data_IF_903717231508
#
_entry.id   IF_903717231508
#
_cell.length_a   1.000
_cell.length_b   1.000
_cell.length_c   1.000
_cell.angle_alpha   90.00
_cell.angle_beta   90.00
_cell.angle_gamma   90.00
#
_symmetry.space_group_name_H-M   'P 1'
#
loop_
_entity.id
_entity.type
_entity.pdbx_description
1 polymer ?
#
# COMPACT_ATOMS: atom_id res chain seq x y z
N UNK A 1 43.81 -7.49 42.28
CA UNK A 1 44.30 -7.38 40.64
C UNK A 1 43.25 -7.21 39.32
N UNK A 2 42.42 -6.39 39.48
CA UNK A 2 42.21 -4.82 39.63
C UNK A 2 40.84 -4.14 39.66
N UNK A 3 40.53 -3.98 41.53
CA UNK A 3 39.73 -2.84 41.44
C UNK A 3 39.60 -1.49 40.37
N UNK A 4 38.36 -1.09 39.87
CA UNK A 4 38.52 0.69 38.90
C UNK A 4 37.24 0.60 38.70
N UNK A 5 36.43 1.65 40.18
CA UNK A 5 35.97 2.64 40.08
C UNK A 5 35.00 3.58 39.74
N UNK A 6 34.13 3.67 40.26
CA UNK A 6 33.03 4.83 40.22
C UNK A 6 33.78 6.33 40.16
N UNK A 7 32.92 7.04 39.10
CA UNK A 7 33.08 8.83 39.65
C UNK A 7 32.12 9.42 38.88
N UNK A 8 31.09 9.56 39.61
CA UNK A 8 30.46 11.10 38.97
C UNK A 8 31.37 11.98 39.41
N UNK A 9 31.16 12.95 38.08
CA UNK A 9 31.39 14.09 37.79
C UNK A 9 30.64 15.30 37.34
N UNK A 10 30.22 16.28 38.71
CA UNK A 10 29.31 17.14 38.16
C UNK A 10 29.10 18.23 37.23
N UNK A 11 28.24 18.95 36.51
CA UNK A 11 28.43 19.62 35.77
C UNK A 11 27.36 20.72 35.80
N UNK A 12 27.84 21.47 35.88
CA UNK A 12 27.63 23.47 36.12
C UNK A 12 26.32 23.83 35.54
N UNK A 13 24.75 23.98 35.68
CA UNK A 13 23.91 24.57 35.22
C UNK A 13 24.43 26.03 34.48
N UNK A 14 24.75 26.49 33.71
CA UNK A 14 24.15 27.29 32.52
C UNK A 14 22.98 28.27 32.18
N UNK A 15 21.91 28.71 33.17
CA UNK A 15 21.24 29.70 32.56
C UNK A 15 21.35 30.51 31.48
N UNK A 16 21.16 29.93 30.36
CA UNK A 16 20.40 30.82 29.46
C UNK A 16 19.45 31.17 29.01
N UNK A 17 19.11 32.74 29.50
CA UNK A 17 17.56 33.16 29.30
C UNK A 17 17.57 33.38 27.76
N UNK A 18 17.07 32.50 27.31
CA UNK A 18 16.69 32.24 25.66
C UNK A 18 14.69 32.83 25.97
N UNK A 19 14.54 34.40 25.63
CA UNK A 19 12.93 34.86 25.14
C UNK A 19 12.67 34.12 23.80
N UNK A 20 12.44 32.98 24.36
CA UNK A 20 11.43 32.35 23.04
C UNK A 20 10.25 33.01 22.61
N UNK A 21 10.98 33.47 21.56
CA UNK A 21 9.42 33.83 20.58
C UNK A 21 8.88 32.97 20.36
N UNK A 22 7.77 32.52 20.61
CA UNK A 22 6.51 31.49 20.02
C UNK A 22 5.90 31.49 18.75
N UNK A 23 6.63 31.49 17.89
CA UNK A 23 5.80 31.66 16.76
C UNK A 23 4.88 30.79 17.15
N UNK A 24 3.69 30.42 16.78
CA UNK A 24 2.99 29.50 16.53
C UNK A 24 2.78 29.18 14.99
N UNK A 25 3.73 28.13 14.48
CA UNK A 25 3.46 27.66 13.29
C UNK A 25 2.12 26.71 13.64
N UNK A 26 0.97 27.11 13.50
CA UNK A 26 -0.12 26.12 12.59
C UNK A 26 0.14 25.05 11.71
N UNK A 27 1.19 24.06 12.38
CA UNK A 27 1.47 22.81 11.47
C UNK A 27 0.15 22.23 11.45
N UNK A 28 -0.71 22.71 10.56
CA UNK A 28 -2.07 22.41 10.23
C UNK A 28 -1.91 20.66 10.23
N UNK A 29 -2.72 19.74 10.83
CA UNK A 29 -2.21 18.41 10.20
C UNK A 29 -2.10 17.97 9.09
N UNK A 30 -1.23 17.93 8.31
CA UNK A 30 -1.05 16.74 7.18
C UNK A 30 -1.64 15.68 7.26
N UNK A 31 -2.88 15.42 7.91
CA UNK A 31 -3.57 13.94 8.43
C UNK A 31 -3.83 13.61 7.39
N UNK A 32 -3.99 11.76 8.23
CA UNK A 32 -4.43 10.65 6.99
C UNK A 32 -5.08 10.76 6.07
N UNK A 33 -6.38 11.83 6.00
CA UNK A 33 -6.89 12.51 5.74
C UNK A 33 -6.54 12.96 4.05
N UNK A 34 -5.55 14.03 4.22
CA UNK A 34 -4.93 14.28 2.78
C UNK A 34 -3.62 13.26 2.51
N UNK A 35 -3.70 12.21 2.65
CA UNK A 35 -2.73 11.17 2.24
C UNK A 35 -4.24 10.45 1.57
N UNK A 36 -4.68 9.62 2.37
CA UNK A 36 -5.79 9.27 1.82
C UNK A 36 -6.53 9.49 0.14
N UNK A 37 -6.42 10.99 0.56
CA UNK A 37 -6.87 11.85 -0.49
C UNK A 37 -6.02 11.77 -1.87
N UNK A 38 -5.04 12.01 -1.70
CA UNK A 38 -3.85 11.83 -2.68
C UNK A 38 -3.83 10.24 -3.26
N UNK A 39 -3.79 9.78 -2.17
CA UNK A 39 -4.17 8.07 -3.12
C UNK A 39 -4.91 7.68 -3.66
N UNK A 40 -6.14 8.62 -3.34
CA UNK A 40 -7.19 8.05 -4.02
C UNK A 40 -7.26 8.66 -5.49
N UNK A 41 -6.70 10.00 -5.99
CA UNK A 41 -6.70 10.69 -6.44
C UNK A 41 -5.51 10.26 -7.67
N UNK A 42 -4.47 10.07 -7.01
CA UNK A 42 -3.80 8.76 -7.76
C UNK A 42 -4.17 7.13 -8.45
N UNK A 43 -5.07 6.91 -8.32
CA UNK A 43 -5.43 5.55 -8.39
C UNK A 43 -6.93 6.07 -9.61
N UNK A 44 -7.44 6.71 -9.55
CA UNK A 44 -8.17 7.94 -10.44
C UNK A 44 -7.60 8.56 -11.49
N UNK A 45 -6.10 8.69 -11.29
CA UNK A 45 -5.41 9.15 -12.16
C UNK A 45 -4.80 7.93 -13.35
N UNK A 46 -4.56 6.94 -12.98
CA UNK A 46 -4.37 5.57 -13.26
C UNK A 46 -5.64 5.35 -14.94
N UNK A 47 -6.67 5.78 -13.88
CA UNK A 47 -7.85 5.29 -15.53
C UNK A 47 -7.70 5.79 -16.56
N UNK A 48 -7.01 7.06 -16.67
CA UNK A 48 -6.90 7.67 -17.88
C UNK A 48 -5.31 7.55 -18.93
N UNK A 49 -5.06 6.40 -18.33
CA UNK A 49 -3.59 5.82 -18.84
C UNK A 49 -4.20 4.39 -19.66
N UNK A 50 -3.25 4.56 -20.91
CA UNK A 50 -3.89 3.76 -22.22
C UNK A 50 -3.12 2.48 -21.86
N UNK A 51 -3.26 1.68 -20.74
CA UNK A 51 -2.49 0.73 -20.46
C UNK A 51 -2.96 -1.23 -20.70
N UNK A 52 -2.44 -1.99 -21.64
CA UNK A 52 -1.97 -3.05 -22.44
C UNK A 52 -1.63 -3.86 -21.08
N UNK A 53 -3.12 -5.06 -20.60
CA UNK A 53 -2.93 -6.06 -19.70
C UNK A 53 -2.15 -7.07 -20.02
N UNK A 54 -0.40 -6.84 -19.37
CA UNK A 54 0.46 -8.02 -19.50
C UNK A 54 1.03 -8.41 -17.72
N UNK A 55 0.99 -9.66 -17.72
CA UNK A 55 1.64 -9.66 -16.75
C UNK A 55 2.75 -11.19 -16.86
N UNK A 56 3.67 -10.99 -17.84
CA UNK A 56 4.38 -11.77 -18.25
C UNK A 56 5.83 -11.10 -17.34
N UNK A 57 6.73 -12.01 -16.63
CA UNK A 57 7.65 -11.44 -16.08
C UNK A 57 8.90 -10.58 -16.43
N UNK A 58 9.33 -10.12 -15.84
CA UNK A 58 10.24 -8.62 -16.46
C UNK A 58 11.20 -8.33 -15.51
N UNK A 59 12.31 -8.70 -15.57
CA UNK A 59 14.09 -7.96 -15.02
C UNK A 59 13.52 -6.21 -14.86
N UNK A 60 13.43 -5.55 -13.59
CA UNK A 60 13.10 -4.44 -13.46
C UNK A 60 14.58 -4.02 -12.39
N UNK A 61 14.48 -2.65 -12.55
CA UNK A 61 15.22 -2.12 -11.14
C UNK A 61 14.59 -1.91 -9.79
N UNK A 62 15.75 -1.41 -9.03
CA UNK A 62 15.47 -1.80 -7.41
C UNK A 62 16.33 -0.98 -6.72
N UNK A 63 15.03 -0.04 -5.63
CA UNK A 63 13.89 0.16 -5.41
C UNK A 63 13.53 1.01 -6.44
N UNK A 64 11.98 1.23 -6.59
CA UNK A 64 11.05 2.20 -7.35
C UNK A 64 11.57 1.09 -9.64
N UNK A 65 11.55 0.17 -9.25
CA UNK A 65 11.58 -0.54 -10.41
C UNK A 65 9.85 -0.60 -11.13
N UNK A 66 9.60 -0.31 -12.56
CA UNK A 66 8.29 -0.56 -12.74
C UNK A 66 8.57 -1.24 -14.28
N UNK A 67 7.37 -1.99 -14.86
CA UNK A 67 7.69 -2.49 -16.27
C UNK A 67 7.10 -1.34 -17.20
N UNK A 68 7.46 -1.70 -18.37
CA UNK A 68 6.98 -0.15 -19.33
C UNK A 68 5.48 0.57 -19.22
N UNK A 69 5.60 1.69 -18.75
CA UNK A 69 4.33 2.47 -18.69
C UNK A 69 2.67 1.63 -19.41
N UNK A 70 2.83 1.28 -20.47
CA UNK A 70 1.99 0.80 -21.73
C UNK A 70 1.66 -0.29 -20.99
N UNK A 71 2.40 -1.27 -20.54
CA UNK A 71 1.92 -2.37 -19.60
C UNK A 71 1.70 -1.97 -18.52
N UNK A 72 0.81 -3.33 -18.06
CA UNK A 72 0.46 -3.52 -16.22
C UNK A 72 -0.88 -4.66 -16.00
N UNK A 73 -1.03 -5.07 -15.02
CA UNK A 73 -1.67 -5.52 -14.29
C UNK A 73 -2.45 -4.85 -13.07
N UNK A 74 -3.76 -5.82 -12.51
CA UNK A 74 -4.19 -5.53 -11.25
C UNK A 74 -3.75 -4.48 -10.21
N UNK A 75 -2.37 -5.41 -10.00
CA UNK A 75 -1.41 -4.85 -8.60
C UNK A 75 -0.70 -3.57 -9.01
N UNK A 76 -0.46 -3.87 -10.34
CA UNK A 76 0.16 -2.34 -10.80
C UNK A 76 -0.85 -0.60 -10.62
N UNK A 77 -2.12 -0.97 -10.75
CA UNK A 77 -2.73 0.04 -9.97
C UNK A 77 -2.40 0.78 -8.57
N UNK A 78 -2.68 -0.64 -7.53
CA UNK A 78 -1.96 -0.54 -6.65
C UNK A 78 -0.33 -0.06 -6.08
N UNK A 79 0.05 -0.31 -6.83
CA UNK A 79 1.85 -0.12 -6.88
C UNK A 79 2.02 1.61 -7.44
N UNK A 80 1.57 1.87 -8.61
CA UNK A 80 1.68 3.38 -9.13
C UNK A 80 0.77 4.30 -8.35
N UNK A 81 -0.47 3.76 -7.59
CA UNK A 81 -0.82 4.79 -7.21
C UNK A 81 -0.34 5.21 -5.36
N UNK A 82 0.27 4.12 -5.25
CA UNK A 82 1.35 4.17 -3.64
C UNK A 82 2.43 5.01 -3.87
N UNK A 83 2.71 5.09 -5.14
CA UNK A 83 4.22 5.59 -5.34
C UNK A 83 3.89 7.20 -5.39
N UNK A 84 2.83 7.65 -5.72
CA UNK A 84 2.29 8.95 -5.53
C UNK A 84 2.14 9.80 -4.15
N UNK A 85 2.43 9.47 -2.91
CA UNK A 85 2.25 9.49 -1.97
C UNK A 85 3.55 8.34 -1.07
N UNK A 86 4.79 8.45 -2.12
CA UNK A 86 6.04 8.18 -2.04
C UNK A 86 5.89 6.81 -0.95
N UNK A 87 5.55 5.75 -1.03
CA UNK A 87 5.23 4.38 -1.21
C UNK A 87 5.52 3.64 -1.82
N UNK A 88 6.47 3.02 -2.08
CA UNK A 88 6.86 1.96 -2.80
C UNK A 88 6.66 0.72 -2.34
N UNK A 89 5.36 -0.14 -2.85
CA UNK A 89 5.23 -1.03 -2.69
C UNK A 89 6.27 -2.83 -3.26
N UNK A 90 6.87 -2.33 -3.90
CA UNK A 90 8.28 -3.15 -4.41
C UNK A 90 9.53 -3.56 -3.30
N UNK A 91 9.90 -2.41 -2.89
CA UNK A 91 10.56 -1.81 -1.89
C UNK A 91 10.44 -2.90 -0.38
N UNK A 92 8.32 -2.49 0.13
CA UNK A 92 8.37 -2.32 1.20
C UNK A 92 7.62 -4.10 1.56
N UNK A 93 7.36 -4.49 0.34
CA UNK A 93 7.24 -6.37 0.34
C UNK A 93 8.00 -6.80 0.42
N UNK A 94 9.30 -6.31 -0.56
CA UNK A 94 10.38 -7.22 -0.79
C UNK A 94 11.51 -7.21 0.42
N UNK A 95 11.19 -6.04 1.05
CA UNK A 95 11.88 -6.37 2.44
C UNK A 95 11.29 -7.11 3.66
N UNK A 96 9.78 -6.88 3.95
CA UNK A 96 9.26 -7.79 4.43
C UNK A 96 9.45 -9.24 4.28
N UNK A 97 9.46 -9.16 2.87
CA UNK A 97 9.70 -10.81 2.70
C UNK A 97 10.89 -11.38 3.20
N UNK A 98 11.93 -10.69 2.65
CA UNK A 98 13.61 -11.27 3.05
C UNK A 98 13.84 -11.49 4.59
N UNK A 99 12.98 -10.99 5.54
CA UNK A 99 12.88 -11.49 7.07
C UNK A 99 11.67 -12.43 7.31
N UNK A 100 10.96 -12.63 6.14
CA UNK A 100 9.73 -13.48 6.83
C UNK A 100 9.36 -14.11 5.76
N UNK A 101 10.29 -15.13 4.90
CA UNK A 101 9.65 -15.03 3.62
C UNK A 101 8.87 -16.78 4.07
N UNK A 102 9.13 -17.54 4.99
CA UNK A 102 8.37 -18.92 5.17
C UNK A 102 7.27 -18.41 5.61
N UNK A 103 6.74 -17.08 5.92
CA UNK A 103 5.21 -16.97 6.33
C UNK A 103 4.28 -16.25 4.72
N UNK A 104 5.13 -16.26 3.85
CA UNK A 104 4.51 -15.76 2.44
C UNK A 104 4.59 -17.02 1.46
N UNK A 105 3.32 -17.04 0.53
CA UNK A 105 2.46 -18.36 -0.03
C UNK A 105 3.39 -19.20 -0.85
N UNK A 106 3.55 -20.22 -1.04
CA UNK A 106 4.69 -21.22 -1.55
C UNK A 106 4.38 -21.38 -2.80
N UNK A 107 3.51 -20.49 -3.98
CA UNK A 107 2.52 -21.17 -4.79
C UNK A 107 3.41 -20.97 -5.76
N UNK A 108 4.52 -20.49 -6.07
CA UNK A 108 5.35 -20.61 -7.05
C UNK A 108 7.26 -21.36 -7.26
N UNK A 109 6.99 -22.07 -6.06
CA UNK A 109 8.10 -22.73 -6.22
C UNK A 109 9.62 -22.21 -5.75
N UNK A 110 9.34 -21.16 -5.05
CA UNK A 110 10.71 -19.96 -5.15
C UNK A 110 11.47 -20.03 -3.26
N UNK A 111 12.42 -20.64 -3.23
CA UNK A 111 13.38 -20.93 -2.17
C UNK A 111 13.54 -19.39 -1.49
N UNK A 112 13.62 -18.27 -2.32
CA UNK A 112 13.64 -16.76 -1.64
C UNK A 112 12.60 -15.88 -2.14
N UNK A 113 12.73 -14.69 -2.02
CA UNK A 113 12.06 -13.21 -2.51
C UNK A 113 12.57 -13.24 -3.47
N UNK A 114 11.84 -12.67 -4.73
CA UNK A 114 12.50 -12.06 -5.95
C UNK A 114 11.57 -10.35 -6.19
N UNK A 115 12.46 -9.83 -6.08
CA UNK A 115 12.18 -7.82 -6.01
C UNK A 115 11.54 -7.41 -7.53
N UNK A 116 11.80 -8.67 -8.46
CA UNK A 116 10.87 -8.26 -10.04
C UNK A 116 9.74 -8.49 -9.77
N UNK A 117 8.86 -9.37 -9.30
CA UNK A 117 7.59 -9.75 -8.91
C UNK A 117 7.22 -10.32 -7.60
N UNK A 118 7.92 -9.85 -6.51
CA UNK A 118 7.19 -10.32 -4.85
C UNK A 118 5.78 -9.09 -5.11
N UNK A 119 6.00 -7.77 -5.22
CA UNK A 119 4.74 -7.07 -4.80
C UNK A 119 4.07 -7.13 -6.17
N UNK A 120 4.40 -7.97 -7.39
CA UNK A 120 2.80 -7.53 -8.66
C UNK A 120 2.33 -8.85 -7.94
N UNK A 121 2.28 -10.16 -7.14
CA UNK A 121 1.15 -11.23 -6.54
C UNK A 121 0.70 -10.32 -5.76
N UNK A 122 -0.97 -10.35 -6.18
CA UNK A 122 -2.23 -10.31 -5.05
C UNK A 122 -1.85 -11.44 -3.63
N UNK A 123 -1.71 -12.30 -3.89
CA UNK A 123 -1.58 -13.09 -2.72
C UNK A 123 -0.16 -12.83 -1.49
N UNK A 124 1.08 -12.25 -1.96
CA UNK A 124 2.27 -11.48 -1.25
C UNK A 124 1.74 -9.99 -1.30
N UNK A 125 1.28 -9.37 -1.66
CA UNK A 125 0.24 -8.22 -1.31
C UNK A 125 -0.55 -7.92 -0.13
N UNK A 126 -1.36 -9.44 0.04
CA UNK A 126 -2.83 -9.52 1.17
C UNK A 126 -1.62 -10.22 2.15
N UNK A 127 -0.55 -11.07 2.35
CA UNK A 127 0.25 -11.44 3.24
C UNK A 127 1.19 -10.23 3.81
N UNK A 128 1.14 -9.27 3.26
CA UNK A 128 2.02 -8.15 3.56
C UNK A 128 1.02 -7.14 4.19
N UNK A 129 0.08 -7.00 3.59
CA UNK A 129 -1.48 -6.14 4.40
C UNK A 129 -1.31 -6.40 5.59
N UNK A 130 -1.71 -7.89 5.72
CA UNK A 130 -1.79 -8.58 7.10
C UNK A 130 -1.03 -8.50 8.50
N UNK A 131 0.33 -8.37 7.99
CA UNK A 131 1.64 -8.52 8.70
C UNK A 131 1.70 -6.67 9.36
N UNK A 132 1.27 -5.81 8.31
CA UNK A 132 1.08 -4.59 8.77
C UNK A 132 0.17 -4.49 9.28
N UNK A 133 -0.75 -5.38 10.16
CA UNK A 133 -1.76 -5.04 10.59
C UNK A 133 -3.00 -4.39 9.78
N UNK A 134 -3.00 -4.03 8.81
CA UNK A 134 -3.84 -3.22 7.85
C UNK A 134 -5.08 -3.95 7.68
N UNK A 135 -5.34 -5.60 8.06
CA UNK A 135 -6.54 -6.30 7.78
C UNK A 135 -7.80 -5.67 8.05
N UNK A 136 -8.74 -5.46 7.99
CA UNK A 136 -10.35 -5.16 8.54
C UNK A 136 -11.29 -6.50 8.11
N UNK A 137 -12.58 -6.13 8.88
CA UNK A 137 -13.10 -7.53 8.25
C UNK A 137 -13.77 -7.19 6.90
N UNK A 138 -14.00 -8.32 6.40
CA UNK A 138 -15.01 -8.15 4.83
C UNK A 138 -16.46 -8.47 5.69
N UNK A 139 -17.72 -7.40 5.07
CA UNK A 139 -18.94 -7.01 5.49
C UNK A 139 -18.99 -7.18 3.96
N UNK A 140 -21.08 -7.48 4.21
CA UNK A 140 -21.70 -6.58 3.31
C UNK A 140 -22.31 -5.13 3.44
N UNK A 141 -21.87 -4.95 4.42
CA UNK A 141 -22.13 -3.33 4.51
C UNK A 141 -20.84 -2.18 3.67
N UNK A 142 -21.56 -1.79 2.22
CA UNK A 142 -20.80 -0.74 2.09
C UNK A 142 -20.05 0.37 2.18
N UNK A 143 -20.69 0.86 3.67
CA UNK A 143 -20.47 1.84 4.82
C UNK A 143 -19.09 1.25 5.39
N UNK A 144 -18.47 0.11 5.38
CA UNK A 144 -17.30 -0.37 6.17
C UNK A 144 -16.41 -0.16 4.99
N UNK A 145 -16.21 0.01 3.70
CA UNK A 145 -15.78 0.29 2.54
C UNK A 145 -15.32 1.75 2.59
N UNK A 146 -14.00 2.44 3.03
CA UNK A 146 -13.50 3.54 3.06
C UNK A 146 -12.76 4.03 1.59
N UNK A 147 -12.63 4.91 1.21
CA UNK A 147 -11.96 5.71 0.17
C UNK A 147 -10.49 5.13 0.87
N UNK A 148 -9.54 4.60 0.02
CA UNK A 148 -8.11 4.49 0.35
C UNK A 148 -8.13 3.02 0.60
N UNK A 149 -8.94 2.72 0.92
CA UNK A 149 -8.94 0.71 1.23
C UNK A 149 -8.53 0.11 0.03
N UNK A 150 -7.75 -0.78 0.42
CA UNK A 150 -7.54 -1.99 -0.64
C UNK A 150 -8.57 -3.28 -0.41
N UNK A 151 -8.68 -3.33 -1.71
CA UNK A 151 -10.14 -4.85 -0.84
C UNK A 151 -9.27 -5.65 -2.58
N UNK A 152 -9.24 -7.24 -2.01
CA UNK A 152 -9.01 -8.50 -2.67
C UNK A 152 -10.14 -9.01 -2.97
N UNK A 153 -9.99 -9.83 -4.49
CA UNK A 153 -11.54 -10.91 -4.80
C UNK A 153 -10.49 -11.93 -5.40
N UNK A 154 -11.50 -13.34 -5.61
CA UNK A 154 -11.60 -14.64 -6.41
C UNK A 154 -12.10 -14.15 -7.88
N UNK A 155 -11.83 -14.01 -9.03
CA UNK A 155 -12.02 -14.22 -10.21
C UNK A 155 -12.28 -15.40 -10.77
N UNK A 156 -13.26 -15.70 -11.49
CA UNK A 156 -13.55 -17.41 -12.18
C UNK A 156 -11.90 -17.84 -12.98
N UNK A 157 -12.04 -18.63 -12.68
CA UNK A 157 -10.74 -19.14 -13.47
C UNK A 157 -9.48 -19.51 -12.41
N UNK A 158 -9.78 -18.96 -10.68
CA UNK A 158 -9.20 -19.20 -9.61
C UNK A 158 -8.03 -18.17 -10.10
N UNK A 159 -8.51 -16.76 -10.35
CA UNK A 159 -7.67 -15.23 -10.45
C UNK A 159 -7.43 -14.89 -9.15
N UNK A 160 -6.88 -15.07 -8.27
CA UNK A 160 -6.67 -13.44 -7.74
C UNK A 160 -6.34 -11.84 -8.11
N UNK A 161 -7.36 -11.23 -7.79
CA UNK A 161 -7.67 -9.66 -8.17
C UNK A 161 -7.34 -8.95 -7.16
N UNK A 162 -7.47 -7.30 -6.96
CA UNK A 162 -7.01 -6.66 -6.11
C UNK A 162 -7.28 -5.10 -7.14
N UNK A 163 -7.53 -4.63 -6.02
CA UNK A 163 -8.58 -2.59 -6.14
C UNK A 163 -8.14 -2.07 -5.20
N UNK A 164 -8.64 -0.40 -5.86
CA UNK A 164 -8.72 0.44 -4.17
C UNK A 164 -10.26 0.90 -4.73
N UNK A 165 -10.66 0.93 -3.20
CA UNK A 165 -11.78 1.71 -3.25
C UNK A 165 -11.65 3.53 -2.96
N UNK A 166 -12.57 4.15 -3.89
CA UNK A 166 -12.52 5.68 -4.10
C UNK A 166 -13.78 6.39 -3.49
N UNK A 167 -13.63 7.70 -3.56
CA UNK A 167 -15.36 8.33 -2.72
C UNK A 167 -16.32 8.25 -3.61
N UNK A 168 -16.25 8.26 -5.24
CA UNK A 168 -17.37 8.20 -5.95
C UNK A 168 -17.99 6.75 -5.64
N UNK A 169 -19.65 6.95 -5.47
CA UNK A 169 -20.24 5.87 -5.48
C UNK A 169 -21.02 5.26 -6.76
N UNK A 170 -21.60 4.57 -6.93
CA UNK A 170 -22.43 3.64 -7.22
C UNK A 170 -24.15 4.13 -6.64
N UNK A 171 -25.35 4.87 -7.40
CA UNK A 171 -26.31 5.05 -7.12
C UNK A 171 -25.66 5.12 -5.40
N UNK A 172 -25.26 6.58 -4.92
CA UNK A 172 -24.78 6.81 -3.81
C UNK A 172 -24.53 6.20 -2.74
N UNK A 173 -24.83 4.83 -2.76
CA UNK A 173 -24.75 4.21 -1.90
C UNK A 173 -23.06 3.27 -2.15
N UNK A 174 -22.20 2.77 -3.00
CA UNK A 174 -22.00 1.56 -3.49
C UNK A 174 -20.54 2.06 -3.57
N UNK A 175 -19.36 2.25 -2.88
CA UNK A 175 -18.16 3.21 -3.33
C UNK A 175 -17.59 2.10 -4.29
N UNK A 176 -17.48 3.28 -5.36
CA UNK A 176 -16.44 2.63 -7.07
C UNK A 176 -15.17 2.19 -6.68
N UNK A 177 -14.53 1.16 -7.45
CA UNK A 177 -13.27 0.39 -7.23
C UNK A 177 -12.70 0.99 -8.32
N UNK A 178 -11.13 1.23 -8.44
CA UNK A 178 -10.52 1.51 -9.18
C UNK A 178 -9.24 0.08 -9.52
N UNK A 179 -9.58 -0.37 -10.62
CA UNK A 179 -8.36 -2.06 -10.65
C UNK A 179 -8.61 -1.76 -12.66
N UNK A 180 -8.33 -2.73 -12.56
CA UNK A 180 -7.58 -3.25 -13.90
C UNK A 180 -7.56 -4.59 -13.94
N UNK A 181 -8.42 -5.24 -14.81
CA UNK A 181 -8.82 -6.79 -15.03
C UNK A 181 -8.72 -7.06 -17.05
N UNK A 182 -8.24 -5.95 -17.64
CA UNK A 182 -7.74 -7.23 -19.26
C UNK A 182 -8.01 -5.62 -19.44
N UNK A 183 -8.70 -4.63 -19.73
CA UNK A 183 -9.18 -3.41 -20.82
C UNK A 183 -8.88 -2.43 -19.85
N UNK A 184 -7.21 -2.34 -19.33
CA UNK A 184 -6.73 -1.13 -19.01
C UNK A 184 -7.75 -0.85 -17.46
N UNK A 185 -6.47 -0.05 -16.67
CA UNK A 185 -7.53 0.50 -15.46
C UNK A 185 -8.98 1.61 -15.36
N UNK A 186 -9.89 0.87 -14.93
CA UNK A 186 -11.09 1.53 -14.79
C UNK A 186 -11.74 1.92 -13.68
N UNK A 187 -12.68 2.45 -13.27
CA UNK A 187 -13.51 3.13 -12.01
C UNK A 187 -14.76 2.20 -12.80
N UNK A 188 -14.85 1.39 -11.71
CA UNK A 188 -16.84 0.57 -12.01
C UNK A 188 -17.08 0.42 -10.68
N UNK A 189 -18.49 0.09 -10.63
CA UNK A 189 -19.16 -0.54 -9.59
C UNK A 189 -18.48 -2.13 -9.33
N UNK A 190 -17.80 -2.04 -8.81
CA UNK A 190 -16.71 -3.19 -8.58
C UNK A 190 -16.99 -4.85 -7.29
N UNK A 191 -17.48 -3.59 -5.92
CA UNK A 191 -16.95 -4.38 -4.98
C UNK A 191 -17.69 -5.49 -4.49
N UNK A 192 -18.86 -5.60 -4.62
CA UNK A 192 -19.78 -6.64 -4.54
C UNK A 192 -19.58 -7.56 -6.11
N UNK A 193 -19.36 -7.60 -6.65
CA UNK A 193 -18.96 -8.11 -8.03
C UNK A 193 -18.43 -9.48 -7.69
N UNK A 194 -17.49 -10.03 -6.98
CA UNK A 194 -17.03 -11.33 -6.95
C UNK A 194 -16.84 -11.51 -5.73
N UNK A 195 -16.71 -12.62 -4.54
CA UNK A 195 -16.07 -13.05 -3.60
C UNK A 195 -15.13 -12.35 -3.18
N UNK A 196 -15.09 -11.34 -2.11
CA UNK A 196 -14.40 -10.59 -1.50
C UNK A 196 -13.56 -11.49 -0.63
N UNK A 197 -11.70 -11.19 -0.38
CA UNK A 197 -11.15 -12.30 -0.15
C UNK A 197 -10.42 -11.70 0.60
N UNK A 198 -10.11 -10.33 1.00
CA UNK A 198 -9.62 -9.37 1.88
C UNK A 198 -9.93 -8.11 1.87
N UNK A 199 -10.05 -7.53 2.83
CA UNK A 199 -10.25 -5.82 3.02
C UNK A 199 -9.21 -5.33 3.43
N UNK A 200 -8.46 -4.09 3.50
CA UNK A 200 -7.42 -3.35 4.43
C UNK A 200 -7.53 -2.13 4.17
N UNK A 201 -6.73 -1.47 5.18
CA UNK A 201 -6.41 -0.25 5.19
C UNK A 201 -5.26 0.23 5.91
N UNK A 202 -3.81 0.45 4.78
CA UNK A 202 -2.67 0.53 5.05
C UNK A 202 -2.54 2.27 5.78
N UNK A 203 -3.19 3.22 5.63
CA UNK A 203 -2.94 4.72 5.90
C UNK A 203 -3.84 4.65 6.77
N UNK A 204 -3.70 4.55 7.92
CA UNK A 204 -4.36 4.51 8.88
C UNK A 204 -2.98 4.99 9.97
N UNK A 205 -3.33 6.07 10.83
CA UNK A 205 -2.61 6.62 11.80
C UNK A 205 -2.99 7.68 12.10
#
# INVERSE_FOLDING_TARGET
>A
MTEKKTRAVYWIIKIFFVTSVMTNAQAGSISAENISDRLVSAAIERTKSGVIYNGAYKRIAYPMGDVNPRFGVCTDVIIRAFRKIDIDFQQVIHEDMVDNFAEYPKLWGLERPDRNIDHRRVPNIRTFLKRQSAALPVTSDAKDYKAGDIVTWMLPGNKPHIGIVVKEKYNQEIPLIVHNVGLGPRKENFLFKYPITGHYRYLSN
#
